data_IF_365880425875
#
_entry.id   IF_365880425875
#
_cell.length_a   1.000
_cell.length_b   1.000
_cell.length_c   1.000
_cell.angle_alpha   90.00
_cell.angle_beta   90.00
_cell.angle_gamma   90.00
#
_symmetry.space_group_name_H-M   'P 1'
#
loop_
_entity.id
_entity.type
_entity.pdbx_description
1 polymer ?
#
# COMPACT_ATOMS: atom_id res chain seq x y z
N UNK A 1 13.98 25.75 5.12
CA UNK A 1 13.02 25.05 4.09
C UNK A 1 12.07 23.89 4.96
N UNK A 2 10.97 24.41 5.40
CA UNK A 2 10.26 23.19 5.80
C UNK A 2 10.00 22.22 5.25
N UNK A 3 10.60 20.80 6.05
CA UNK A 3 10.34 19.62 4.82
C UNK A 3 8.80 18.99 4.95
N UNK A 4 7.94 20.02 4.16
CA UNK A 4 6.73 19.50 4.18
C UNK A 4 6.63 17.68 3.49
N UNK A 5 6.00 16.69 4.59
CA UNK A 5 5.89 15.40 4.21
C UNK A 5 4.98 15.75 3.61
N UNK A 6 5.56 14.52 2.40
CA UNK A 6 4.46 14.38 1.39
C UNK A 6 3.75 12.71 2.17
N UNK A 7 2.60 12.87 2.02
CA UNK A 7 2.29 11.16 2.18
C UNK A 7 1.23 11.08 1.61
N UNK A 8 1.37 9.29 1.42
CA UNK A 8 0.45 8.42 -0.42
C UNK A 8 -0.15 7.55 0.63
N UNK A 9 -1.37 6.95 0.17
CA UNK A 9 -2.19 5.49 0.57
C UNK A 9 -1.68 4.72 -0.03
N UNK A 10 -0.78 3.54 0.21
CA UNK A 10 -0.30 2.17 -0.58
C UNK A 10 -1.42 1.43 -1.24
N UNK A 11 -2.45 1.85 -1.10
CA UNK A 11 -3.96 1.06 -1.41
C UNK A 11 -4.22 2.06 -2.39
N UNK A 12 -4.33 3.36 -2.39
CA UNK A 12 -4.59 4.04 -3.60
C UNK A 12 -3.32 4.43 -4.90
N UNK A 13 -2.67 4.19 -4.59
CA UNK A 13 -1.05 3.69 -5.53
C UNK A 13 -1.24 2.41 -6.53
N UNK A 14 -1.89 1.02 -5.60
CA UNK A 14 -2.10 -0.11 -6.56
C UNK A 14 -3.01 0.33 -7.02
N UNK A 15 -4.43 0.39 -6.73
CA UNK A 15 -5.17 1.02 -7.65
C UNK A 15 -5.14 1.61 -8.75
N UNK A 16 -4.26 2.87 -8.64
CA UNK A 16 -3.87 3.79 -9.84
C UNK A 16 -2.57 3.29 -11.00
N UNK A 17 -2.16 2.00 -10.19
CA UNK A 17 -0.96 1.01 -10.66
C UNK A 17 -2.00 0.07 -11.80
N UNK A 18 -3.15 -0.62 -11.55
CA UNK A 18 -4.19 -1.45 -12.32
C UNK A 18 -4.57 -0.65 -13.29
N UNK A 19 -5.33 0.32 -13.13
CA UNK A 19 -5.68 1.37 -14.23
C UNK A 19 -4.35 1.64 -15.29
N UNK A 20 -3.14 1.95 -15.00
CA UNK A 20 -2.03 2.17 -15.46
C UNK A 20 -2.02 1.47 -16.24
N UNK A 21 -2.10 -0.07 -15.97
CA UNK A 21 -1.50 -1.11 -16.67
C UNK A 21 -3.06 -1.30 -17.21
N UNK A 22 -3.98 -1.07 -17.36
CA UNK A 22 -5.06 -1.51 -18.25
C UNK A 22 -5.34 -0.73 -19.68
N UNK A 23 -4.63 0.46 -19.49
CA UNK A 23 -4.74 1.28 -20.76
C UNK A 23 -3.62 0.96 -21.24
N UNK A 24 -2.57 0.02 -20.46
CA UNK A 24 -1.85 -0.47 -21.56
C UNK A 24 -1.90 -2.09 -22.36
N UNK A 25 -3.32 -2.30 -21.92
CA UNK A 25 -3.78 -3.75 -22.25
C UNK A 25 -3.62 -4.77 -21.56
N UNK A 26 -3.51 -4.60 -20.65
CA UNK A 26 -2.63 -5.90 -19.26
C UNK A 26 -4.02 -5.66 -18.19
N UNK A 27 -4.59 -6.87 -18.29
CA UNK A 27 -5.66 -7.31 -17.41
C UNK A 27 -5.30 -7.16 -16.07
N UNK A 28 -4.35 -6.74 -15.14
CA UNK A 28 -4.06 -7.33 -13.28
C UNK A 28 -5.04 -7.27 -12.97
N UNK A 29 -4.95 -8.58 -12.17
CA UNK A 29 -6.31 -9.36 -10.76
C UNK A 29 -5.13 -9.57 -9.71
N UNK A 30 -5.98 -8.48 -8.50
CA UNK A 30 -5.49 -8.42 -7.31
C UNK A 30 -6.26 -9.88 -6.61
N UNK A 31 -5.68 -10.69 -6.35
CA UNK A 31 -6.71 -11.72 -5.18
C UNK A 31 -6.27 -11.14 -4.07
N UNK A 32 -7.59 -11.31 -3.15
CA UNK A 32 -7.26 -11.35 -1.69
C UNK A 32 -5.70 -11.79 -1.12
N UNK A 33 -5.20 -12.75 -1.60
CA UNK A 33 -3.87 -13.16 -0.88
C UNK A 33 -2.88 -12.68 -1.58
N UNK A 34 -3.06 -11.77 -2.11
CA UNK A 34 -1.79 -10.67 -2.71
C UNK A 34 -1.89 -9.19 -2.23
N UNK A 35 -2.79 -8.80 -1.36
CA UNK A 35 -3.40 -7.65 -1.10
C UNK A 35 -2.27 -6.93 0.01
N UNK A 36 -1.74 -8.25 0.91
CA UNK A 36 -1.06 -7.43 2.05
C UNK A 36 0.62 -7.42 0.92
N UNK A 37 1.18 -8.33 0.16
CA UNK A 37 2.57 -8.35 -0.57
C UNK A 37 2.59 -6.67 -1.37
N UNK A 38 1.42 -6.77 -2.26
CA UNK A 38 1.16 -5.69 -2.84
C UNK A 38 1.29 -4.34 -1.95
N UNK A 39 0.45 -4.22 -0.98
CA UNK A 39 0.58 -2.81 0.02
C UNK A 39 2.08 -3.01 0.05
N UNK A 40 2.97 -4.24 1.02
CA UNK A 40 4.31 -3.76 1.58
C UNK A 40 5.26 -3.53 0.42
N UNK A 41 5.13 -3.82 -1.20
CA UNK A 41 5.53 -3.31 -2.51
C UNK A 41 5.57 -1.65 -2.66
N UNK A 42 4.11 -1.28 -2.52
CA UNK A 42 3.82 -0.05 -2.69
C UNK A 42 4.35 1.21 -1.42
N UNK A 43 4.24 0.69 -0.64
CA UNK A 43 4.81 0.86 0.81
C UNK A 43 6.30 1.19 0.35
N UNK A 44 7.08 0.08 -0.11
CA UNK A 44 8.61 0.30 -0.40
C UNK A 44 8.73 1.48 -1.61
N UNK A 45 8.22 1.36 -2.46
CA UNK A 45 8.01 2.58 -3.73
C UNK A 45 8.12 3.83 -3.59
N UNK A 46 7.18 3.78 -2.48
CA UNK A 46 6.63 5.62 -1.81
C UNK A 46 7.73 6.05 -0.89
N UNK A 47 8.34 4.91 -0.39
CA UNK A 47 9.56 5.78 0.70
C UNK A 47 10.96 5.51 -0.09
N UNK A 48 11.27 4.66 -1.47
CA UNK A 48 12.07 4.95 -2.50
C UNK A 48 12.09 6.67 -3.32
N UNK A 49 10.84 7.03 -2.79
CA UNK A 49 10.40 8.09 -4.06
C UNK A 49 10.28 9.41 -3.05
N UNK A 50 10.73 9.13 -2.02
CA UNK A 50 10.90 10.41 -0.65
C UNK A 50 9.41 10.66 -0.40
N UNK A 51 8.45 9.69 -0.64
CA UNK A 51 6.70 10.17 -0.02
C UNK A 51 6.79 8.85 1.12
N UNK A 52 6.14 9.58 2.44
CA UNK A 52 5.72 8.83 3.41
C UNK A 52 4.77 8.27 3.44
N UNK A 53 4.59 6.57 3.34
CA UNK A 53 3.06 6.04 3.25
C UNK A 53 2.34 6.22 4.21
N UNK A 54 1.43 6.78 3.67
CA UNK A 54 0.23 6.54 4.77
C UNK A 54 -0.62 5.49 5.20
N UNK A 55 0.05 5.30 6.09
CA UNK A 55 -0.61 3.63 7.24
C UNK A 55 -2.11 4.39 7.56
N UNK A 56 -2.90 3.57 6.98
CA UNK A 56 -4.29 3.46 7.63
C UNK A 56 -4.04 3.03 9.12
N UNK A 57 -4.62 3.69 10.11
CA UNK A 57 -4.47 2.98 11.44
C UNK A 57 -4.89 1.78 11.75
N UNK A 58 -6.31 1.28 11.05
CA UNK A 58 -7.28 0.38 11.26
C UNK A 58 -6.58 -0.58 11.04
N UNK A 59 -5.32 -1.23 10.38
CA UNK A 59 -4.88 -2.27 9.73
C UNK A 59 -3.85 -3.43 10.55
N UNK A 60 -3.53 -2.12 11.33
CA UNK A 60 -2.52 -3.00 12.92
C UNK A 60 -2.73 -3.60 14.33
N UNK A 61 -4.78 -3.56 14.01
CA UNK A 61 -5.22 -3.82 15.75
C UNK A 61 -5.95 -5.57 15.36
N UNK A 62 -5.50 -5.82 13.93
CA UNK A 62 -6.01 -7.88 14.06
C UNK A 62 -5.07 -8.30 14.31
N UNK A 63 -3.97 -8.30 15.00
CA UNK A 63 -2.70 -9.22 15.44
C UNK A 63 -3.00 -8.84 16.92
N UNK A 64 -4.57 -8.83 17.36
CA UNK A 64 -4.51 -9.40 18.48
C UNK A 64 -3.09 -10.44 19.03
N UNK A 65 -2.60 -10.78 20.14
CA UNK A 65 -1.70 -11.67 20.33
C UNK A 65 -2.95 -13.06 21.09
N UNK A 66 -3.06 -14.20 20.74
CA UNK A 66 -3.47 -14.58 21.53
C UNK A 66 -3.18 -14.74 23.00
N UNK A 67 -3.97 -14.12 23.94
CA UNK A 67 -3.39 -14.56 25.51
C UNK A 67 -2.82 -16.31 25.79
N UNK A 68 -1.74 -16.76 25.25
CA UNK A 68 -1.25 -18.11 26.06
C UNK A 68 -1.94 -18.25 27.46
N UNK A 69 -3.04 -18.73 27.78
CA UNK A 69 -3.78 -19.81 28.91
C UNK A 69 -3.87 -21.41 28.21
#
# INVERSE_FOLDING_TARGET
MSDERQYYNPYHLIEEVAVLLRERGLEPSLTEGHLGDAAAGAGQLLRALAVTPAMDVVETLDRTPKPYR
#
